data_IF_893745247020
#
_entry.id   IF_893745247020
#
_cell.length_a   1.000
_cell.length_b   1.000
_cell.length_c   1.000
_cell.angle_alpha   90.00
_cell.angle_beta   90.00
_cell.angle_gamma   90.00
#
_symmetry.space_group_name_H-M   'P 1'
#
loop_
_entity.id
_entity.type
_entity.pdbx_description
1 polymer ?
#
# COMPACT_ATOMS: atom_id res chain seq x y z
N UNK A 1 5.14 -14.07 25.20
CA UNK A 1 5.95 -15.41 24.27
C UNK A 1 5.22 -16.13 23.28
N UNK A 2 4.04 -16.54 23.44
CA UNK A 2 2.87 -17.39 22.84
C UNK A 2 2.71 -16.83 21.39
N UNK A 3 2.12 -15.34 21.93
CA UNK A 3 2.15 -14.17 20.55
C UNK A 3 3.08 -13.88 19.37
N UNK A 4 4.15 -13.95 19.91
CA UNK A 4 5.15 -13.73 18.91
C UNK A 4 5.34 -15.36 18.31
N UNK A 5 5.50 -16.09 18.91
CA UNK A 5 5.67 -17.64 18.13
C UNK A 5 4.48 -17.88 16.89
N UNK A 6 3.14 -17.42 17.63
CA UNK A 6 2.14 -17.54 16.69
C UNK A 6 2.44 -16.57 15.23
N UNK A 7 2.58 -15.32 15.54
CA UNK A 7 3.57 -14.35 14.47
C UNK A 7 4.34 -14.95 13.53
N UNK A 8 5.28 -15.69 14.19
CA UNK A 8 5.84 -16.11 13.40
C UNK A 8 5.79 -17.66 12.46
N UNK A 9 4.88 -18.08 12.94
CA UNK A 9 3.85 -19.97 12.37
C UNK A 9 3.64 -19.64 10.68
N UNK A 10 2.71 -18.09 11.70
CA UNK A 10 1.43 -17.57 10.25
C UNK A 10 2.43 -16.82 8.85
N UNK A 11 3.46 -16.15 9.37
CA UNK A 11 4.77 -15.93 8.38
C UNK A 11 5.31 -17.24 7.63
N UNK A 12 5.49 -18.33 8.32
CA UNK A 12 6.02 -19.20 7.45
C UNK A 12 4.84 -20.63 7.11
N UNK A 13 3.28 -20.79 7.63
CA UNK A 13 2.83 -20.74 6.86
C UNK A 13 2.68 -20.36 5.14
N UNK A 14 2.19 -18.98 5.35
CA UNK A 14 2.16 -18.37 4.19
C UNK A 14 3.79 -18.57 3.03
N UNK A 15 4.82 -18.51 3.98
CA UNK A 15 6.11 -18.80 3.38
C UNK A 15 6.31 -19.72 2.90
N UNK A 16 5.08 -20.74 3.15
CA UNK A 16 5.15 -22.88 2.01
C UNK A 16 4.96 -22.25 0.73
N UNK A 17 4.39 -21.06 0.63
CA UNK A 17 3.83 -20.57 -1.14
C UNK A 17 4.84 -19.93 -1.59
N UNK A 18 6.07 -19.38 -1.23
CA UNK A 18 7.12 -18.83 -1.95
C UNK A 18 8.27 -19.56 -2.58
N UNK A 19 8.34 -20.91 -3.39
CA UNK A 19 9.13 -21.42 -3.55
C UNK A 19 8.27 -21.73 -5.06
N UNK A 20 9.21 -20.60 -6.17
CA UNK A 20 9.76 -20.18 -7.53
C UNK A 20 9.52 -19.26 -8.26
N UNK A 21 10.04 -18.37 -7.77
CA UNK A 21 10.18 -17.10 -9.31
C UNK A 21 11.55 -16.82 -8.29
N UNK A 22 12.99 -17.02 -9.38
CA UNK A 22 13.80 -16.89 -9.22
C UNK A 22 13.75 -14.87 -10.33
N UNK A 23 14.36 -13.99 -9.58
CA UNK A 23 14.10 -12.65 -9.88
C UNK A 23 15.17 -12.84 -11.01
N UNK A 24 14.95 -12.40 -12.48
CA UNK A 24 15.96 -11.88 -13.30
C UNK A 24 15.27 -10.54 -14.02
N UNK A 25 16.54 -9.38 -13.61
CA UNK A 25 16.03 -7.81 -14.39
C UNK A 25 16.10 -8.28 -15.60
N UNK A 26 15.25 -8.69 -16.41
CA UNK A 26 14.91 -7.89 -17.78
C UNK A 26 15.21 -6.67 -18.52
N UNK A 27 15.72 -6.11 -19.21
CA UNK A 27 15.35 -5.21 -19.72
C UNK A 27 13.68 -4.56 -19.99
N UNK A 28 13.61 -3.64 -19.62
CA UNK A 28 12.05 -3.09 -19.87
C UNK A 28 11.61 -2.76 -21.03
N UNK A 29 11.08 -3.86 -21.86
CA UNK A 29 10.34 -4.03 -23.07
C UNK A 29 9.24 -3.10 -23.00
N UNK A 30 9.18 -1.96 -24.03
CA UNK A 30 8.34 -1.08 -24.19
C UNK A 30 6.76 -2.11 -24.24
N UNK A 31 5.94 -1.11 -23.47
CA UNK A 31 4.96 -1.73 -23.44
C UNK A 31 4.17 -1.58 -24.70
N UNK A 32 3.75 -2.92 -24.69
CA UNK A 32 2.53 -3.24 -25.96
C UNK A 32 1.49 -2.78 -25.86
N UNK A 33 0.73 -2.68 -26.18
CA UNK A 33 -0.65 -1.68 -26.31
C UNK A 33 -1.92 -2.90 -26.91
N UNK A 34 -3.11 -3.03 -26.77
CA UNK A 34 -4.23 -3.61 -27.97
C UNK A 34 -4.64 -2.51 -28.95
N UNK A 35 -4.63 -3.05 -30.06
CA UNK A 35 -5.30 -2.14 -31.15
C UNK A 35 -6.39 -2.59 -30.87
N UNK A 36 -7.11 -1.31 -31.43
CA UNK A 36 -8.48 -1.16 -31.44
C UNK A 36 -9.29 -2.51 -32.25
N UNK A 37 -10.59 -2.71 -31.45
CA UNK A 37 -10.83 -3.97 -32.32
C UNK A 37 -10.62 -5.60 -32.19
N UNK A 38 -9.11 -5.09 -31.59
CA UNK A 38 -8.39 -6.55 -31.74
C UNK A 38 -8.45 -7.69 -30.65
N UNK A 39 -9.82 -7.73 -29.63
CA UNK A 39 -10.28 -8.63 -29.07
C UNK A 39 -11.95 -9.59 -29.49
N UNK A 40 -12.36 -8.81 -30.42
CA UNK A 40 -13.29 -8.90 -31.43
C UNK A 40 -13.78 -10.83 -31.54
N UNK A 41 -12.14 -11.19 -32.24
CA UNK A 41 -12.34 -12.54 -32.43
C UNK A 41 -12.50 -13.91 -31.04
N UNK A 42 -11.63 -13.14 -29.62
CA UNK A 42 -12.02 -14.02 -28.49
C UNK A 42 -13.15 -13.96 -28.63
N UNK A 43 -14.21 -12.58 -28.42
CA UNK A 43 -15.08 -12.47 -27.91
C UNK A 43 -16.18 -13.04 -29.00
N UNK A 44 -16.48 -13.15 -30.22
CA UNK A 44 -16.89 -14.14 -30.84
C UNK A 44 -16.85 -15.67 -30.21
N UNK A 45 -15.92 -15.64 -29.49
CA UNK A 45 -15.40 -17.69 -29.14
C UNK A 45 -16.00 -17.62 -27.72
N UNK A 46 -15.78 -16.72 -26.82
CA UNK A 46 -16.91 -16.67 -26.17
C UNK A 46 -17.98 -16.81 -26.19
N UNK A 47 -18.49 -15.91 -26.68
CA UNK A 47 -20.40 -15.48 -27.02
C UNK A 47 -20.81 -16.88 -27.48
N UNK A 48 -19.98 -18.12 -28.42
CA UNK A 48 -20.69 -19.23 -28.99
C UNK A 48 -20.04 -20.51 -27.81
N UNK A 49 -19.07 -20.27 -26.94
CA UNK A 49 -18.98 -21.09 -25.65
C UNK A 49 -19.94 -20.86 -25.12
N UNK A 50 -20.50 -19.45 -24.31
CA UNK A 50 -21.61 -19.59 -23.69
C UNK A 50 -22.93 -20.33 -24.25
N UNK A 51 -23.27 -20.22 -25.46
CA UNK A 51 -24.05 -21.23 -25.94
C UNK A 51 -24.37 -22.43 -26.13
N UNK A 52 -23.21 -22.84 -26.41
CA UNK A 52 -23.18 -24.16 -26.13
C UNK A 52 -22.43 -24.98 -24.88
N UNK A 53 -21.94 -24.51 -24.10
CA UNK A 53 -21.45 -25.07 -22.27
C UNK A 53 -23.05 -25.48 -21.83
N UNK A 54 -23.29 -26.19 -21.52
CA UNK A 54 -24.26 -26.32 -20.53
C UNK A 54 -24.72 -26.63 -19.23
N UNK A 55 -22.79 -26.62 -18.26
CA UNK A 55 -22.34 -26.61 -17.00
C UNK A 55 -22.10 -25.17 -16.48
N UNK A 56 -22.28 -25.19 -15.13
CA UNK A 56 -21.80 -23.61 -14.49
C UNK A 56 -21.02 -24.31 -14.26
N UNK A 57 -20.04 -23.13 -13.89
CA UNK A 57 -18.31 -23.44 -13.45
C UNK A 57 -19.37 -22.49 -12.24
N UNK A 58 -17.88 -23.27 -11.00
CA UNK A 58 -17.93 -22.61 -9.40
C UNK A 58 -16.83 -21.89 -9.52
N UNK A 59 -16.96 -20.52 -9.32
CA UNK A 59 -16.12 -19.38 -10.05
C UNK A 59 -15.14 -18.84 -8.41
N UNK A 60 -16.01 -19.60 -7.24
CA UNK A 60 -15.66 -18.66 -6.12
C UNK A 60 -14.01 -18.96 -6.15
N UNK A 61 -13.63 -20.02 -6.47
CA UNK A 61 -11.90 -20.39 -6.24
C UNK A 61 -11.16 -19.84 -7.47
N UNK A 62 -11.48 -18.98 -8.61
CA UNK A 62 -11.03 -18.74 -9.76
C UNK A 62 -9.59 -18.09 -9.00
N UNK A 63 -8.28 -18.19 -9.64
CA UNK A 63 -7.87 -17.21 -9.22
C UNK A 63 -7.39 -16.39 -10.85
N UNK A 64 -7.85 -15.22 -11.10
CA UNK A 64 -7.66 -14.49 -12.05
C UNK A 64 -6.24 -13.83 -12.22
N UNK A 65 -5.36 -13.96 -13.49
CA UNK A 65 -3.92 -13.47 -13.39
C UNK A 65 -4.16 -13.03 -14.48
N UNK A 66 -2.99 -11.66 -14.73
CA UNK A 66 -3.30 -10.88 -15.77
C UNK A 66 -1.37 -10.90 -15.95
N UNK A 67 -0.83 -11.25 -16.83
CA UNK A 67 0.60 -11.17 -17.45
C UNK A 67 1.43 -12.05 -16.62
N UNK A 68 0.31 -13.51 -16.09
CA UNK A 68 1.27 -14.45 -14.84
C UNK A 68 0.94 -13.77 -13.60
N UNK A 69 0.91 -12.48 -13.43
CA UNK A 69 0.41 -12.27 -11.64
C UNK A 69 -1.31 -12.28 -11.22
N UNK A 70 -1.41 -12.68 -10.21
CA UNK A 70 -2.68 -13.21 -9.60
C UNK A 70 -3.25 -11.71 -9.68
N UNK A 71 -4.45 -11.11 -10.13
CA UNK A 71 -5.16 -10.33 -9.12
C UNK A 71 -5.41 -9.49 -7.80
N UNK A 72 -5.72 -8.82 -7.85
CA UNK A 72 -6.36 -8.51 -6.11
C UNK A 72 -8.16 -8.67 -6.50
N UNK A 73 -8.81 -9.83 -5.71
CA UNK A 73 -10.14 -9.58 -5.99
C UNK A 73 -11.29 -9.81 -4.91
N UNK A 74 -12.19 -8.52 -4.95
CA UNK A 74 -13.31 -8.70 -4.36
C UNK A 74 -14.13 -10.09 -4.99
N UNK A 75 -14.11 -10.91 -3.19
CA UNK A 75 -15.08 -12.31 -3.33
C UNK A 75 -16.28 -12.04 -3.08
N UNK A 76 -16.63 -11.13 -2.64
CA UNK A 76 -18.35 -11.27 -2.39
C UNK A 76 -18.66 -10.85 -3.80
N UNK A 77 -18.45 -9.49 -4.64
CA UNK A 77 -18.56 -9.47 -6.10
C UNK A 77 -17.82 -10.09 -7.19
N UNK A 78 -16.72 -11.12 -6.90
CA UNK A 78 -16.14 -11.68 -7.48
C UNK A 78 -15.73 -10.98 -9.08
N UNK A 79 -15.21 -9.59 -8.57
CA UNK A 79 -14.35 -8.73 -9.18
C UNK A 79 -13.33 -8.39 -8.94
N UNK A 80 -12.20 -9.01 -10.30
CA UNK A 80 -10.58 -8.43 -10.15
C UNK A 80 -10.76 -7.04 -10.56
N UNK A 81 -9.29 -6.38 -9.84
CA UNK A 81 -8.77 -4.87 -10.16
C UNK A 81 -7.41 -5.12 -10.69
N UNK A 82 -7.59 -4.34 -11.78
CA UNK A 82 -6.20 -4.12 -12.27
C UNK A 82 -5.56 -3.19 -12.86
N UNK A 83 -5.07 -2.40 -12.04
CA UNK A 83 -4.22 -0.80 -11.92
C UNK A 83 -3.71 -0.60 -13.67
N UNK A 84 -4.39 0.40 -14.12
CA UNK A 84 -3.43 0.55 -15.51
C UNK A 84 -3.14 2.22 -15.50
N UNK A 85 -2.27 2.41 -16.79
CA UNK A 85 -2.15 3.49 -16.80
C UNK A 85 -3.23 4.56 -17.47
N UNK A 86 -3.88 5.63 -16.65
CA UNK A 86 -4.42 6.90 -16.83
C UNK A 86 -4.40 7.60 -17.66
N UNK A 87 -2.99 7.94 -17.75
CA UNK A 87 -2.54 9.13 -18.87
C UNK A 87 -2.76 8.82 -20.41
N UNK A 88 -2.95 7.38 -20.86
CA UNK A 88 -2.50 7.44 -21.94
C UNK A 88 -3.67 6.80 -22.39
N UNK A 89 -4.84 6.72 -23.28
CA UNK A 89 -6.07 6.32 -24.12
C UNK A 89 -5.75 5.11 -24.41
N UNK A 90 -4.58 4.24 -24.40
CA UNK A 90 -4.00 2.95 -24.82
C UNK A 90 -4.69 1.82 -23.81
N UNK A 91 -5.14 0.28 -23.94
CA UNK A 91 -5.21 -0.24 -23.56
C UNK A 91 -3.66 -1.12 -23.51
N UNK A 92 -3.40 -1.82 -22.13
CA UNK A 92 -2.31 -2.43 -21.94
C UNK A 92 -2.32 -4.04 -22.44
N UNK A 93 -1.75 -4.45 -23.79
CA UNK A 93 -2.06 -5.63 -24.15
C UNK A 93 -1.25 -6.79 -23.22
N UNK A 94 -2.37 -7.87 -22.98
CA UNK A 94 -2.17 -8.86 -21.53
C UNK A 94 -3.01 -9.84 -22.00
N UNK A 95 -2.50 -10.80 -21.33
CA UNK A 95 -3.52 -12.18 -21.36
C UNK A 95 -4.40 -12.38 -20.17
N UNK A 96 -5.06 -12.02 -19.35
CA UNK A 96 -5.68 -12.80 -18.75
C UNK A 96 -5.96 -14.38 -18.71
N UNK A 97 -5.57 -14.92 -17.44
CA UNK A 97 -5.38 -16.50 -17.82
C UNK A 97 -5.88 -16.87 -15.96
N UNK A 98 -6.24 -18.10 -15.42
CA UNK A 98 -6.04 -18.87 -14.48
C UNK A 98 -5.19 -19.41 -13.46
N UNK A 99 -4.56 -19.01 -12.47
CA UNK A 99 -3.59 -19.64 -11.67
C UNK A 99 -3.11 -21.02 -11.97
N UNK A 100 -4.49 -21.51 -11.73
CA UNK A 100 -4.33 -22.99 -11.82
C UNK A 100 -4.09 -23.50 -13.14
N UNK A 101 -4.46 -23.03 -14.31
CA UNK A 101 -3.92 -23.19 -15.63
C UNK A 101 -5.35 -24.25 -16.29
N UNK A 102 -6.57 -24.75 -15.63
CA UNK A 102 -7.47 -25.48 -15.95
C UNK A 102 -8.66 -24.97 -16.50
N UNK A 103 -8.63 -23.35 -15.95
CA UNK A 103 -9.87 -22.83 -16.57
C UNK A 103 -9.14 -21.70 -17.53
N UNK A 104 -9.87 -22.03 -18.82
CA UNK A 104 -9.63 -20.76 -19.55
C UNK A 104 -10.50 -19.73 -19.92
N UNK A 105 -9.95 -18.31 -19.71
CA UNK A 105 -10.51 -16.83 -19.53
C UNK A 105 -10.55 -15.98 -21.34
N UNK A 106 -11.53 -15.65 -21.38
CA UNK A 106 -12.03 -14.92 -22.44
C UNK A 106 -12.83 -13.86 -22.42
N UNK A 107 -12.72 -12.64 -23.62
CA UNK A 107 -13.08 -11.42 -22.83
C UNK A 107 -14.68 -11.62 -23.32
N UNK A 108 -16.21 -11.25 -22.60
CA UNK A 108 -17.25 -11.71 -23.31
C UNK A 108 -17.34 -9.82 -23.80
N UNK A 109 -16.43 -8.58 -23.83
CA UNK A 109 -16.66 -7.56 -24.64
C UNK A 109 -15.39 -7.08 -25.00
N UNK A 110 -15.28 -6.55 -26.09
CA UNK A 110 -14.03 -6.12 -27.04
C UNK A 110 -13.98 -4.52 -26.10
N UNK A 111 -13.42 -4.39 -24.96
CA UNK A 111 -13.01 -3.58 -24.05
C UNK A 111 -11.96 -2.44 -25.06
N UNK A 112 -11.08 -2.55 -25.84
CA UNK A 112 -10.58 -2.26 -26.92
C UNK A 112 -11.27 -0.68 -27.16
N UNK A 113 -12.47 -1.51 -27.54
CA UNK A 113 -13.51 -0.10 -28.48
C UNK A 113 -14.11 0.59 -27.36
N UNK A 114 -13.41 0.56 -25.95
CA UNK A 114 -14.63 1.72 -24.98
C UNK A 114 -13.41 2.51 -24.78
N UNK A 115 -13.92 3.94 -24.41
CA UNK A 115 -13.12 5.15 -24.44
C UNK A 115 -12.36 4.65 -22.49
N UNK A 116 -11.17 4.52 -22.47
CA UNK A 116 -10.29 3.92 -21.33
C UNK A 116 -10.92 4.96 -20.05
N UNK A 117 -10.52 6.21 -20.46
CA UNK A 117 -10.94 7.05 -19.28
C UNK A 117 -12.34 7.10 -18.78
N UNK A 118 -13.51 7.03 -19.28
CA UNK A 118 -14.42 6.56 -18.93
C UNK A 118 -14.79 5.72 -17.98
N UNK A 119 -14.31 4.63 -18.99
CA UNK A 119 -14.48 3.18 -18.19
C UNK A 119 -14.04 3.36 -16.38
N UNK A 120 -12.26 3.94 -16.44
CA UNK A 120 -12.01 4.11 -15.29
C UNK A 120 -12.83 5.16 -14.52
N UNK A 121 -13.21 5.93 -14.61
CA UNK A 121 -13.75 6.95 -14.12
C UNK A 121 -15.04 6.65 -13.55
N UNK A 122 -15.49 5.64 -14.18
CA UNK A 122 -17.33 5.05 -13.63
C UNK A 122 -16.86 3.38 -12.80
N UNK A 123 -15.83 3.22 -12.73
CA UNK A 123 -15.53 1.87 -12.37
C UNK A 123 -16.22 0.57 -13.22
N UNK A 124 -16.67 0.90 -14.57
CA UNK A 124 -17.14 0.15 -14.84
C UNK A 124 -16.40 -1.01 -15.35
N UNK A 125 -17.13 -2.08 -14.69
CA UNK A 125 -17.04 -3.96 -14.67
C UNK A 125 -17.23 -4.05 -16.38
N UNK A 126 -15.99 -4.82 -16.56
CA UNK A 126 -15.57 -5.58 -18.22
C UNK A 126 -15.91 -7.20 -17.67
N UNK A 127 -17.01 -8.05 -18.25
CA UNK A 127 -17.04 -9.26 -18.27
C UNK A 127 -16.12 -10.64 -18.61
N UNK A 128 -16.00 -10.92 -18.15
CA UNK A 128 -15.09 -12.10 -18.85
C UNK A 128 -15.83 -13.59 -18.91
N UNK A 129 -15.60 -15.00 -19.51
CA UNK A 129 -15.61 -15.90 -19.35
C UNK A 129 -14.67 -16.32 -19.21
N UNK A 130 -15.10 -17.22 -18.05
CA UNK A 130 -14.03 -18.56 -17.42
C UNK A 130 -14.58 -19.42 -17.44
N UNK A 131 -13.90 -20.64 -18.23
CA UNK A 131 -14.93 -22.21 -19.18
C UNK A 131 -13.49 -23.22 -18.95
N UNK A 132 -13.92 -24.26 -18.81
CA UNK A 132 -13.35 -25.51 -18.27
C UNK A 132 -13.55 -26.39 -19.59
N UNK A 133 -12.38 -26.52 -20.14
CA UNK A 133 -12.56 -27.59 -21.05
C UNK A 133 -13.25 -28.39 -21.18
N UNK A 134 -12.84 -29.71 -20.21
CA UNK A 134 -12.64 -31.26 -19.75
C UNK A 134 -14.27 -31.43 -19.37
N UNK A 135 -14.51 -30.15 -18.01
CA UNK A 135 -15.78 -30.62 -17.52
C UNK A 135 -16.83 -30.03 -18.28
N UNK A 136 -16.58 -29.05 -19.31
CA UNK A 136 -17.55 -28.57 -20.47
C UNK A 136 -18.61 -27.08 -19.30
N UNK A 137 -17.75 -26.60 -18.31
CA UNK A 137 -18.31 -25.80 -17.83
C UNK A 137 -18.40 -24.36 -18.12
N UNK A 138 -18.86 -23.83 -17.67
CA UNK A 138 -18.26 -22.23 -17.77
C UNK A 138 -19.19 -21.57 -16.72
N UNK A 139 -18.61 -20.31 -16.59
CA UNK A 139 -19.18 -18.90 -15.82
C UNK A 139 -18.60 -17.43 -15.99
N UNK A 140 -19.47 -16.63 -15.45
CA UNK A 140 -18.97 -15.13 -15.61
C UNK A 140 -18.54 -14.72 -14.67
N UNK A 141 -17.37 -13.78 -14.65
CA UNK A 141 -16.14 -13.49 -13.57
C UNK A 141 -16.10 -11.53 -14.22
N UNK A 142 -15.66 -11.11 -13.18
CA UNK A 142 -15.62 -9.60 -13.74
C UNK A 142 -14.51 -8.67 -13.06
N UNK A 143 -13.97 -8.11 -14.61
CA UNK A 143 -12.58 -6.96 -14.05
C UNK A 143 -12.96 -5.68 -13.99
N UNK A 144 -12.45 -4.77 -13.21
CA UNK A 144 -12.41 -3.31 -12.95
C UNK A 144 -10.80 -3.38 -13.50
N UNK A 145 -11.17 -1.82 -14.48
CA UNK A 145 -9.58 -1.27 -14.77
C UNK A 145 -9.74 0.03 -13.64
N UNK A 146 -8.54 -0.23 -13.15
CA UNK A 146 -8.58 1.32 -11.93
C UNK A 146 -7.38 1.62 -12.22
N UNK A 147 -7.48 3.28 -12.08
CA UNK A 147 -6.68 4.38 -12.23
C UNK A 147 -5.54 4.65 -11.10
N UNK A 148 -5.71 3.65 -10.20
CA UNK A 148 -4.67 3.97 -8.67
C UNK A 148 -4.04 2.51 -8.80
N UNK A 149 -2.93 2.61 -7.70
CA UNK A 149 -2.53 1.67 -7.50
C UNK A 149 -3.57 0.45 -6.66
N UNK A 150 -2.77 -1.00 -6.34
CA UNK A 150 -3.67 -1.68 -5.81
C UNK A 150 -2.69 -2.41 -4.48
N UNK A 151 -3.30 -3.25 -3.78
CA UNK A 151 -2.49 -3.80 -2.86
C UNK A 151 -3.48 -4.43 -1.86
N UNK A 152 -2.93 -5.99 -2.29
CA UNK A 152 -3.94 -7.30 -2.00
C UNK A 152 -2.79 -7.91 -0.40
N UNK A 153 -3.44 -7.86 0.45
CA UNK A 153 -3.14 -8.54 1.63
C UNK A 153 -3.74 -9.77 2.28
N UNK A 154 -3.04 -10.76 2.51
CA UNK A 154 -3.33 -12.16 2.83
C UNK A 154 -2.71 -12.33 4.29
N UNK A 155 -3.89 -12.71 5.07
CA UNK A 155 -3.50 -12.72 6.90
C UNK A 155 -4.18 -13.93 7.40
N UNK A 156 -4.28 -14.38 8.47
CA UNK A 156 -4.80 -15.11 9.25
C UNK A 156 -5.38 -14.43 10.47
N UNK A 157 -5.16 -12.89 10.47
CA UNK A 157 -5.83 -11.90 11.93
C UNK A 157 -7.23 -11.73 11.22
N UNK A 158 -8.28 -11.51 12.12
CA UNK A 158 -9.50 -11.09 12.71
C UNK A 158 -9.25 -9.76 12.42
N UNK A 159 -9.27 -9.12 11.41
CA UNK A 159 -9.02 -7.59 11.73
C UNK A 159 -10.38 -6.57 12.17
N UNK A 160 -11.13 -7.42 12.81
CA UNK A 160 -11.98 -6.69 13.53
C UNK A 160 -11.63 -6.48 14.93
N UNK A 161 -10.69 -7.43 14.96
CA UNK A 161 -10.26 -8.34 16.82
C UNK A 161 -8.93 -7.65 16.98
N UNK A 162 -7.62 -8.20 15.73
CA UNK A 162 -6.50 -8.05 16.13
C UNK A 162 -6.21 -6.77 15.62
N UNK A 163 -5.75 -6.35 16.49
CA UNK A 163 -4.48 -5.06 15.75
C UNK A 163 -2.95 -4.91 15.99
N UNK A 164 -2.67 -5.60 15.92
CA UNK A 164 -0.97 -6.62 15.66
C UNK A 164 -1.64 -7.86 14.73
N UNK A 165 -0.67 -7.81 13.41
CA UNK A 165 -0.84 -8.91 12.41
C UNK A 165 0.14 -9.51 11.70
N UNK A 166 -0.01 -10.10 10.80
CA UNK A 166 1.26 -10.49 10.23
C UNK A 166 0.61 -11.11 9.21
N UNK A 167 1.59 -11.35 8.06
CA UNK A 167 1.14 -11.87 6.66
C UNK A 167 1.66 -12.16 5.24
N UNK A 168 1.45 -11.54 4.14
CA UNK A 168 1.96 -11.69 2.77
C UNK A 168 1.22 -10.68 2.36
N UNK A 169 1.75 -9.66 1.29
CA UNK A 169 1.26 -8.75 0.65
C UNK A 169 1.99 -8.88 -1.02
N UNK A 170 0.72 -8.05 -1.96
CA UNK A 170 1.37 -7.60 -3.16
C UNK A 170 1.17 -6.40 -3.57
N UNK A 171 2.35 -5.56 -3.66
CA UNK A 171 1.83 -3.97 -4.34
C UNK A 171 1.56 -4.02 -5.63
N UNK A 172 0.90 -3.20 -6.35
CA UNK A 172 0.42 -3.52 -7.98
C UNK A 172 0.36 -1.99 -8.39
N UNK A 173 1.63 -1.65 -8.94
CA UNK A 173 1.92 -0.31 -10.13
C UNK A 173 0.70 -0.49 -11.16
N UNK A 174 0.97 0.23 -11.99
CA UNK A 174 0.24 0.05 -13.80
C UNK A 174 0.93 -0.93 -14.15
N UNK A 175 0.17 -1.82 -14.85
CA UNK A 175 0.37 -2.96 -15.05
C UNK A 175 1.07 -2.88 -16.51
N UNK A 176 1.17 -1.89 -16.73
CA UNK A 176 2.07 -1.33 -18.13
C UNK A 176 3.33 -1.19 -17.81
N UNK A 177 3.78 -1.28 -16.62
CA UNK A 177 5.31 -0.96 -16.04
C UNK A 177 5.84 -2.51 -16.36
N UNK A 178 7.30 -2.52 -16.15
CA UNK A 178 8.10 -3.45 -16.02
C UNK A 178 8.33 -3.62 -14.54
N UNK A 179 8.37 -4.93 -13.77
CA UNK A 179 8.16 -5.76 -12.48
C UNK A 179 7.10 -4.62 -11.72
N UNK A 180 5.62 -4.09 -12.48
CA UNK A 180 4.77 -3.66 -11.76
C UNK A 180 3.69 -4.12 -11.04
N UNK A 181 4.69 -5.45 -10.16
CA UNK A 181 4.10 -6.29 -8.64
C UNK A 181 5.75 -6.55 -7.84
N UNK A 182 4.89 -5.97 -6.56
CA UNK A 182 6.03 -5.98 -5.05
C UNK A 182 5.46 -7.26 -4.43
N UNK A 183 6.24 -8.54 -4.22
CA UNK A 183 5.89 -9.15 -3.29
C UNK A 183 6.31 -9.34 -2.08
N UNK A 184 5.94 -9.26 -1.13
CA UNK A 184 6.88 -9.17 0.44
C UNK A 184 5.70 -10.18 2.00
N UNK A 185 6.46 -10.35 2.55
CA UNK A 185 5.71 -10.19 3.99
C UNK A 185 5.99 -8.97 4.70
N UNK A 186 5.09 -9.21 5.69
CA UNK A 186 4.80 -7.72 6.50
C UNK A 186 4.75 -8.40 8.23
N UNK A 187 4.69 -7.59 8.94
CA UNK A 187 4.17 -7.61 10.42
C UNK A 187 3.39 -5.78 10.34
N UNK A 188 1.95 -5.77 10.99
CA UNK A 188 1.50 -4.39 10.87
C UNK A 188 0.86 -4.32 12.29
N UNK A 189 0.39 -2.91 12.52
CA UNK A 189 -0.90 -2.90 13.67
C UNK A 189 -1.79 -1.65 12.72
N UNK A 190 -2.96 -1.44 13.34
CA UNK A 190 -3.70 -0.57 13.31
C UNK A 190 -2.93 0.63 14.14
N UNK A 191 -3.38 1.89 13.31
CA UNK A 191 -2.65 3.29 13.49
C UNK A 191 -3.74 4.06 13.63
N UNK A 192 -3.23 5.08 14.42
CA UNK A 192 -4.30 5.94 14.81
C UNK A 192 -4.47 6.36 16.11
N UNK A 193 -4.61 7.38 16.52
CA UNK A 193 -5.26 7.92 18.13
C UNK A 193 -6.52 7.99 17.81
N UNK A 194 -7.38 9.23 17.60
CA UNK A 194 -8.47 9.41 17.44
C UNK A 194 -9.19 8.42 16.38
N UNK A 195 -8.91 8.66 15.54
CA UNK A 195 -9.32 7.58 14.37
C UNK A 195 -8.67 6.12 14.09
N UNK A 196 -8.71 5.61 15.50
CA UNK A 196 -8.83 4.32 15.72
C UNK A 196 -10.42 3.58 15.33
N UNK A 197 -11.12 5.31 16.16
CA UNK A 197 -12.66 4.63 16.98
C UNK A 197 -13.47 4.76 15.28
N UNK A 198 -13.35 5.16 14.12
CA UNK A 198 -13.31 5.27 12.48
C UNK A 198 -13.34 3.72 12.13
N UNK A 199 -14.54 3.37 11.55
CA UNK A 199 -15.43 2.29 10.82
C UNK A 199 -14.25 1.40 9.91
N UNK A 200 -13.34 2.91 9.22
CA UNK A 200 -12.54 2.03 8.26
C UNK A 200 -11.23 2.66 9.09
N UNK A 201 -10.34 1.44 9.16
CA UNK A 201 -8.55 1.68 10.32
C UNK A 201 -8.24 1.94 9.58
N UNK A 202 -6.89 2.74 10.24
CA UNK A 202 -5.35 2.88 9.15
C UNK A 202 -4.33 2.13 9.79
N UNK A 203 -3.37 1.72 9.11
CA UNK A 203 -2.77 0.67 9.28
C UNK A 203 -1.02 1.11 9.15
N UNK A 204 -0.28 0.59 9.90
CA UNK A 204 1.41 0.45 9.73
C UNK A 204 1.77 -0.90 9.41
N UNK A 205 2.36 -1.13 7.86
CA UNK A 205 2.72 -2.58 7.38
C UNK A 205 4.54 -1.72 7.88
N UNK A 206 5.20 -2.68 7.93
CA UNK A 206 6.52 -3.15 8.12
C UNK A 206 6.75 -4.37 7.64
N UNK A 207 7.22 -4.53 6.65
CA UNK A 207 8.05 -5.42 4.91
C UNK A 207 9.12 -5.94 5.82
N UNK A 208 9.25 -7.28 5.85
CA UNK A 208 9.71 -8.32 6.68
C UNK A 208 10.22 -9.62 5.09
N UNK A 209 11.59 -9.88 5.49
CA UNK A 209 11.67 -11.31 4.59
C UNK A 209 11.90 -12.49 6.20
N UNK A 210 11.35 -14.02 5.71
CA UNK A 210 12.01 -14.29 6.50
C UNK A 210 12.62 -15.46 6.10
N UNK A 211 14.08 -15.68 6.05
CA UNK A 211 14.91 -16.67 6.06
C UNK A 211 14.44 -17.96 5.97
N UNK A 212 15.14 -19.06 5.04
CA UNK A 212 14.80 -20.63 5.46
C UNK A 212 15.02 -20.95 6.98
N UNK A 213 16.12 -20.27 7.78
CA UNK A 213 16.42 -20.73 8.98
C UNK A 213 15.01 -19.98 9.90
N UNK A 214 14.11 -19.63 9.24
CA UNK A 214 12.90 -19.07 10.25
C UNK A 214 13.62 -17.38 11.21
N UNK A 215 14.49 -17.52 10.27
CA UNK A 215 14.94 -15.78 11.09
C UNK A 215 14.61 -14.56 10.42
N UNK A 216 13.52 -13.72 10.70
CA UNK A 216 12.86 -12.36 10.33
C UNK A 216 13.76 -11.41 10.39
N UNK A 217 13.98 -10.48 9.05
CA UNK A 217 14.79 -9.28 8.82
C UNK A 217 13.94 -8.42 8.15
N UNK A 218 14.06 -7.32 8.26
CA UNK A 218 13.49 -6.16 7.75
C UNK A 218 13.93 -6.41 6.18
N UNK A 219 12.81 -6.13 4.94
CA UNK A 219 12.80 -6.28 3.57
C UNK A 219 12.50 -5.10 2.94
N UNK A 220 13.73 -3.70 3.02
CA UNK A 220 12.97 -2.82 2.29
C UNK A 220 12.86 -3.08 0.69
N UNK A 221 11.52 -1.96 0.45
CA UNK A 221 11.28 -2.25 -0.73
C UNK A 221 10.65 -0.66 -1.57
N UNK A 222 11.11 -0.46 -2.55
CA UNK A 222 10.14 0.69 -3.71
C UNK A 222 9.28 0.35 -3.90
N UNK A 223 7.87 1.32 -3.24
CA UNK A 223 7.00 0.87 -4.16
C UNK A 223 6.07 2.02 -4.31
N UNK A 224 5.32 2.05 -5.70
CA UNK A 224 4.79 2.94 -6.24
C UNK A 224 5.79 4.55 -6.79
N UNK A 225 6.84 3.96 -6.95
CA UNK A 225 7.57 5.07 -6.93
C UNK A 225 8.26 5.71 -5.98
N UNK A 226 8.36 5.62 -5.01
CA UNK A 226 8.69 5.93 -3.67
C UNK A 226 9.67 5.58 -3.19
N UNK A 227 10.83 6.08 -1.81
CA UNK A 227 12.02 5.36 -1.57
C UNK A 227 12.07 4.01 -1.19
N UNK A 228 13.13 3.56 -1.15
CA UNK A 228 13.09 2.38 -0.39
C UNK A 228 12.96 2.48 1.05
N UNK A 229 12.37 1.68 1.60
CA UNK A 229 11.04 1.53 2.68
C UNK A 229 11.26 0.11 3.18
N UNK A 230 11.46 -0.04 4.31
CA UNK A 230 10.65 -1.24 5.02
C UNK A 230 9.39 -0.96 5.97
N UNK A 231 8.95 0.51 5.56
CA UNK A 231 8.00 0.67 6.45
C UNK A 231 7.22 1.42 5.73
N UNK A 232 5.76 1.34 5.78
CA UNK A 232 4.76 2.39 5.30
C UNK A 232 3.35 2.63 5.95
N UNK A 233 3.12 3.94 5.85
CA UNK A 233 1.58 3.99 6.78
C UNK A 233 0.36 4.23 5.66
N UNK A 234 -0.46 3.44 5.94
CA UNK A 234 -1.64 3.14 4.94
C UNK A 234 -2.69 3.74 5.62
N UNK A 235 -3.24 5.17 5.14
CA UNK A 235 -4.13 5.87 6.03
C UNK A 235 -4.91 5.90 5.59
N UNK A 236 -6.33 5.47 6.04
CA UNK A 236 -7.56 5.63 5.42
C UNK A 236 -8.39 6.49 4.90
N UNK A 237 -7.97 7.93 4.92
CA UNK A 237 -8.51 9.05 3.83
C UNK A 237 -9.78 9.10 5.05
N UNK A 238 -10.26 8.58 5.57
CA UNK A 238 -11.51 8.36 6.28
C UNK A 238 -12.56 10.08 6.19
N UNK A 239 -12.23 10.55 7.33
CA UNK A 239 -12.87 11.69 7.94
C UNK A 239 -12.68 13.06 6.78
N UNK A 240 -11.83 12.71 5.70
CA UNK A 240 -11.94 13.71 4.52
C UNK A 240 -12.49 13.38 3.43
N UNK A 241 -13.88 13.90 3.18
CA UNK A 241 -14.76 13.95 2.21
C UNK A 241 -14.46 14.06 0.61
N UNK A 242 -13.75 14.75 0.69
CA UNK A 242 -12.76 15.00 -0.56
C UNK A 242 -11.79 13.89 -0.88
N UNK A 243 -11.42 13.48 -0.17
CA UNK A 243 -10.00 12.47 -0.08
C UNK A 243 -8.48 13.13 -0.57
N UNK A 244 -8.60 14.13 -0.75
CA UNK A 244 -7.42 15.05 -1.76
C UNK A 244 -6.60 15.97 -0.87
N UNK A 245 -6.95 16.33 0.41
CA UNK A 245 -6.27 17.01 1.05
C UNK A 245 -4.97 17.36 1.64
N UNK A 246 -4.82 15.37 2.32
CA UNK A 246 -3.68 15.09 2.69
C UNK A 246 -2.90 15.27 1.54
N UNK A 247 -2.87 14.50 0.57
CA UNK A 247 -2.28 14.40 -0.81
C UNK A 247 -1.84 15.69 -1.35
N UNK A 248 -2.42 16.50 -1.18
CA UNK A 248 -2.50 18.31 -1.77
C UNK A 248 -1.69 18.54 -0.88
N UNK A 249 -1.62 18.69 0.44
CA UNK A 249 -0.43 19.28 1.39
C UNK A 249 0.55 18.67 0.95
N UNK A 250 0.47 17.62 1.43
CA UNK A 250 1.87 16.73 0.55
C UNK A 250 2.37 17.44 -0.36
N UNK A 251 2.05 17.19 -1.81
CA UNK A 251 2.88 17.66 -2.85
C UNK A 251 3.03 18.96 -2.57
N UNK A 252 2.17 19.79 -1.98
CA UNK A 252 2.64 21.18 -1.51
C UNK A 252 4.13 21.64 -1.17
N UNK A 253 3.60 21.41 0.41
CA UNK A 253 5.06 21.01 0.86
C UNK A 253 6.29 20.66 0.30
N UNK A 254 6.16 19.24 -0.73
CA UNK A 254 7.45 19.03 -0.98
C UNK A 254 8.03 19.81 -2.58
N UNK A 255 6.95 20.88 -3.08
CA UNK A 255 7.84 21.55 -4.03
C UNK A 255 7.90 22.17 -3.79
N UNK A 256 7.38 23.17 -2.52
CA UNK A 256 8.19 24.24 -2.11
C UNK A 256 9.51 24.43 -0.74
N UNK A 257 9.01 23.74 0.05
CA UNK A 257 10.00 23.20 1.29
C UNK A 257 10.62 22.04 1.78
N UNK A 258 10.24 20.53 1.42
CA UNK A 258 10.63 19.46 1.97
C UNK A 258 12.54 19.49 1.14
N UNK A 259 12.47 20.00 0.21
CA UNK A 259 14.32 19.66 -0.18
C UNK A 259 15.22 21.14 -0.22
N UNK A 260 14.18 21.99 0.32
CA UNK A 260 15.17 23.38 0.34
C UNK A 260 16.05 23.65 1.47
N UNK A 261 14.83 22.54 2.76
CA UNK A 261 15.61 23.06 4.13
C UNK A 261 17.12 22.56 4.38
N UNK A 262 17.31 21.20 3.88
CA UNK A 262 18.53 20.65 4.37
C UNK A 262 19.17 20.42 3.10
N UNK A 263 20.75 20.60 2.13
CA UNK A 263 21.12 20.08 1.26
C UNK A 263 20.87 18.66 1.49
N UNK A 264 20.05 18.09 0.57
CA UNK A 264 20.60 16.32 0.41
C UNK A 264 19.40 15.38 1.21
N UNK A 265 19.01 16.21 2.20
CA UNK A 265 17.69 15.23 2.50
C UNK A 265 16.24 16.16 2.23
N UNK A 266 15.74 15.10 2.02
CA UNK A 266 14.12 15.56 1.78
C UNK A 266 12.94 15.26 3.56
N UNK A 267 12.75 16.07 3.42
CA UNK A 267 12.16 16.85 4.97
C UNK A 267 10.58 16.85 4.38
N UNK A 268 9.68 15.94 4.04
CA UNK A 268 8.75 15.92 3.84
C UNK A 268 8.36 14.42 4.13
N UNK A 269 6.97 14.19 3.19
CA UNK A 269 6.37 12.80 2.97
C UNK A 269 6.23 12.36 1.56
N UNK A 270 6.12 10.84 0.67
CA UNK A 270 5.13 11.13 -0.06
C UNK A 270 3.72 10.42 0.08
N UNK A 271 2.72 10.38 -0.22
CA UNK A 271 1.29 9.62 -0.37
C UNK A 271 1.23 9.27 -1.78
N UNK A 272 1.26 8.04 -1.82
CA UNK A 272 0.18 7.77 -3.43
C UNK A 272 -1.11 6.80 -3.37
N UNK A 273 -2.01 6.91 -3.65
CA UNK A 273 -3.26 6.55 -3.76
C UNK A 273 -3.48 5.11 -3.79
N UNK A 274 -3.42 4.18 -3.28
CA UNK A 274 -4.13 2.36 -3.57
C UNK A 274 -5.22 1.86 -2.83
N UNK A 275 -6.26 0.91 -4.05
CA UNK A 275 -7.17 0.50 -3.40
C UNK A 275 -6.46 -0.79 -2.62
N UNK A 276 -7.14 -0.97 -1.29
CA UNK A 276 -6.85 -1.98 -0.53
C UNK A 276 -7.71 -3.18 -0.38
N UNK A 277 -7.43 -4.49 -0.76
CA UNK A 277 -7.70 -5.62 -0.33
C UNK A 277 -7.05 -6.62 0.75
N UNK A 278 -8.21 -6.90 1.88
CA UNK A 278 -7.51 -7.62 2.62
C UNK A 278 -8.51 -9.11 2.57
N UNK A 279 -7.77 -10.35 2.42
CA UNK A 279 -8.22 -11.72 2.18
C UNK A 279 -9.67 -11.73 1.14
N UNK A 280 -10.05 -11.27 0.52
CA UNK A 280 -10.70 -11.02 -0.33
C UNK A 280 -11.52 -10.01 -0.24
N UNK A 281 -11.63 -9.15 0.83
CA UNK A 281 -12.92 -8.02 1.04
C UNK A 281 -11.78 -7.00 0.52
N UNK A 282 -13.01 -5.94 -0.11
CA UNK A 282 -12.05 -4.35 -0.70
C UNK A 282 -12.35 -3.45 0.16
N UNK A 283 -11.64 -3.04 1.12
CA UNK A 283 -11.55 -1.80 2.17
C UNK A 283 -11.66 -0.28 1.51
N UNK A 284 -11.45 -0.24 0.44
CA UNK A 284 -11.44 0.77 -0.28
C UNK A 284 -10.08 1.48 -0.55
N UNK A 285 -10.11 3.13 -0.86
CA UNK A 285 -9.30 4.04 -1.33
C UNK A 285 -8.24 4.65 0.08
N UNK A 286 -6.83 4.13 -0.03
CA UNK A 286 -6.16 4.67 1.10
C UNK A 286 -5.02 5.49 0.55
N UNK A 287 -4.45 6.04 1.16
CA UNK A 287 -3.00 6.97 1.37
C UNK A 287 -1.61 6.12 1.69
N UNK A 288 -1.10 5.51 0.74
CA UNK A 288 0.01 5.03 1.31
C UNK A 288 1.32 6.43 1.51
N UNK A 289 1.47 5.93 2.41
CA UNK A 289 2.70 7.06 3.23
C UNK A 289 4.21 6.50 3.18
N UNK A 290 5.13 7.41 3.35
CA UNK A 290 6.21 7.21 3.80
C UNK A 290 6.50 7.76 5.45
N UNK A 291 6.62 6.88 6.33
CA UNK A 291 7.08 7.17 7.61
C UNK A 291 8.60 8.33 7.24
N UNK A 292 8.11 9.56 7.78
CA UNK A 292 9.29 10.57 8.48
C UNK A 292 10.36 10.02 9.51
N UNK A 293 11.23 9.21 9.42
CA UNK A 293 12.30 8.62 10.17
C UNK A 293 13.52 9.19 9.76
N UNK A 294 14.37 8.39 10.74
CA UNK A 294 15.72 8.69 11.06
C UNK A 294 16.87 8.22 9.40
N UNK A 295 15.90 7.52 9.31
CA UNK A 295 16.57 7.31 7.69
C UNK A 295 16.50 7.68 6.43
N UNK A 296 15.27 8.31 6.15
CA UNK A 296 15.19 9.38 5.60
C UNK A 296 16.02 10.67 5.50
N UNK A 297 16.29 11.08 7.17
CA UNK A 297 16.63 12.29 7.10
C UNK A 297 18.23 12.21 7.83
N UNK A 298 18.70 11.02 7.01
CA UNK A 298 20.09 10.79 7.53
C UNK A 298 20.69 11.30 9.05
N UNK A 299 19.59 11.29 9.81
CA UNK A 299 20.24 11.51 11.48
C UNK A 299 21.60 10.77 11.85
N UNK A 300 22.57 11.54 12.36
CA UNK A 300 23.33 10.88 12.84
C UNK A 300 23.42 11.01 14.24
N UNK A 301 24.38 10.07 15.12
CA UNK A 301 23.99 9.79 16.47
C UNK A 301 23.71 11.32 18.08
N UNK A 302 24.09 12.14 17.04
CA UNK A 302 23.81 13.55 17.43
C UNK A 302 22.76 14.42 17.39
N UNK A 303 21.96 13.82 16.55
CA UNK A 303 20.63 14.33 16.09
C UNK A 303 19.50 13.85 16.19
N UNK A 304 18.32 14.47 16.43
CA UNK A 304 17.32 14.20 17.17
C UNK A 304 16.18 14.20 16.19
N UNK A 305 14.98 13.50 16.38
CA UNK A 305 14.21 13.74 15.71
C UNK A 305 12.84 13.21 16.79
N UNK A 306 11.83 14.90 16.71
CA UNK A 306 10.67 14.88 17.91
C UNK A 306 9.91 15.09 16.77
N UNK A 307 8.72 13.71 17.61
CA UNK A 307 7.15 14.22 16.97
C UNK A 307 6.58 14.69 18.31
N UNK A 308 5.55 15.67 17.75
CA UNK A 308 4.09 16.36 18.37
C UNK A 308 2.97 15.18 17.55
N UNK A 309 2.52 14.78 19.21
CA UNK A 309 1.34 13.81 18.75
C UNK A 309 0.26 15.34 19.11
N UNK A 310 0.23 16.13 20.12
CA UNK A 310 -0.93 16.80 20.69
C UNK A 310 -0.27 18.33 20.69
N UNK A 311 -1.59 19.13 19.54
CA UNK A 311 -1.77 20.25 19.37
C UNK A 311 -2.13 21.07 20.78
N UNK A 312 -1.34 20.78 22.14
CA UNK A 312 -1.15 21.40 23.05
C UNK A 312 -0.36 22.81 23.50
N UNK A 313 -0.35 24.04 23.72
CA UNK A 313 0.82 25.00 24.04
C UNK A 313 2.07 24.15 24.58
N UNK A 314 3.36 24.09 24.01
CA UNK A 314 4.59 23.66 24.30
C UNK A 314 5.13 24.95 25.22
N UNK A 315 5.65 24.72 26.50
CA UNK A 315 6.64 25.81 27.30
C UNK A 315 7.22 25.02 27.98
N UNK A 316 8.25 26.26 27.45
CA UNK A 316 9.72 25.18 28.35
C UNK A 316 9.83 24.93 29.44
N UNK A 317 9.04 25.51 30.61
CA UNK A 317 8.98 25.27 32.63
C UNK A 317 8.16 23.80 32.41
N UNK A 318 7.31 23.35 31.40
CA UNK A 318 6.80 22.09 31.37
C UNK A 318 7.46 20.92 31.35
N UNK A 319 8.82 21.32 31.00
CA UNK A 319 9.84 20.09 31.21
C UNK A 319 10.42 20.06 32.12
N UNK A 320 9.99 21.54 33.29
CA UNK A 320 10.93 20.87 34.65
C UNK A 320 10.01 20.06 35.53
N UNK A 321 9.05 19.89 35.08
CA UNK A 321 7.69 19.46 35.93
C UNK A 321 7.56 17.90 36.04
N UNK A 322 7.98 17.37 35.46
CA UNK A 322 8.03 16.03 34.72
C UNK A 322 9.41 14.99 34.32
N UNK A 323 9.25 14.04 34.27
CA UNK A 323 10.81 13.49 33.26
C UNK A 323 10.28 12.92 32.23
N UNK A 324 11.47 12.64 30.79
CA UNK A 324 11.38 12.29 29.96
C UNK A 324 10.00 10.49 29.39
N UNK A 325 9.91 9.91 30.46
CA UNK A 325 8.78 9.02 30.74
C UNK A 325 7.47 9.60 30.68
N UNK A 326 7.41 10.85 30.90
CA UNK A 326 5.65 11.88 30.73
C UNK A 326 5.83 12.65 29.63
N UNK A 327 7.14 12.53 28.84
CA UNK A 327 6.70 13.73 28.05
C UNK A 327 5.81 13.60 27.06
N UNK A 328 5.29 12.18 26.73
CA UNK A 328 4.53 11.63 25.53
C UNK A 328 2.74 12.51 26.41
N UNK A 329 3.15 12.03 27.43
CA UNK A 329 1.41 12.21 27.89
C UNK A 329 1.07 13.69 28.59
N UNK A 330 2.11 14.51 28.89
CA UNK A 330 2.25 15.64 29.43
C UNK A 330 2.17 16.45 28.05
N UNK A 331 3.48 16.86 27.89
CA UNK A 331 4.12 17.78 26.72
C UNK A 331 3.58 17.39 25.41
N UNK A 332 3.36 15.70 25.00
CA UNK A 332 2.69 15.36 23.57
C UNK A 332 3.76 14.73 22.65
N UNK A 333 4.63 15.09 23.41
CA UNK A 333 6.12 14.82 22.18
C UNK A 333 7.04 13.30 22.86
N UNK A 334 7.22 12.90 21.49
CA UNK A 334 7.90 11.62 21.28
C UNK A 334 9.56 11.91 20.54
N UNK A 335 10.38 11.10 21.39
CA UNK A 335 11.71 11.30 20.47
C UNK A 335 11.39 9.67 19.79
N UNK A 336 12.15 10.07 18.30
CA UNK A 336 12.19 8.76 17.55
C UNK A 336 13.94 8.51 17.38
N UNK A 337 14.03 7.29 16.89
CA UNK A 337 15.18 6.46 16.71
C UNK A 337 15.98 6.47 18.14
N UNK A 338 15.54 6.93 19.35
CA UNK A 338 16.14 6.13 20.75
C UNK A 338 14.98 5.36 21.58
N UNK A 339 15.78 4.56 22.25
CA UNK A 339 15.14 3.46 22.97
C UNK A 339 14.46 3.84 24.09
N UNK A 340 13.43 3.72 24.46
CA UNK A 340 12.11 4.49 25.38
C UNK A 340 12.09 5.88 25.21
N UNK A 341 12.13 6.73 26.00
CA UNK A 341 11.77 8.10 25.86
C UNK A 341 13.09 9.12 25.66
N UNK A 342 14.13 8.43 26.00
CA UNK A 342 15.24 9.21 25.66
C UNK A 342 15.62 9.74 27.29
N UNK A 343 17.32 10.75 27.37
CA UNK A 343 17.39 11.16 28.27
C UNK A 343 17.15 12.50 28.49
N UNK A 344 16.99 13.37 29.63
CA UNK A 344 17.00 15.01 29.95
C UNK A 344 18.05 15.38 28.97
N UNK A 345 19.48 15.36 28.46
CA UNK A 345 20.32 15.01 27.64
C UNK A 345 19.79 15.17 26.07
N UNK A 346 19.15 14.36 26.10
CA UNK A 346 18.48 13.81 24.50
C UNK A 346 17.84 14.83 24.33
N UNK A 347 16.73 15.31 25.79
CA UNK A 347 15.83 16.62 25.33
C UNK A 347 16.43 17.73 25.32
N UNK A 348 17.21 18.29 25.66
CA UNK A 348 17.73 19.23 25.71
C UNK A 348 17.88 20.40 24.61
N UNK A 349 18.21 20.43 23.40
CA UNK A 349 18.04 20.73 22.26
C UNK A 349 16.89 21.30 21.89
N UNK A 350 15.64 20.34 21.94
CA UNK A 350 14.32 20.32 21.86
C UNK A 350 14.09 21.82 22.88
N UNK A 351 13.69 21.14 24.62
CA UNK A 351 13.85 22.21 25.23
C UNK A 351 14.34 23.44 24.87
N UNK A 352 15.41 23.69 24.52
CA UNK A 352 16.32 25.01 24.17
C UNK A 352 15.28 25.76 23.00
N UNK A 353 15.06 25.06 21.78
CA UNK A 353 14.18 25.44 20.65
C UNK A 353 12.94 26.06 21.07
N UNK A 354 12.32 25.19 22.61
CA UNK A 354 11.11 26.15 23.18
C UNK A 354 11.25 27.07 23.58
N UNK A 355 12.29 27.60 24.65
CA UNK A 355 12.39 28.64 25.08
C UNK A 355 12.96 29.51 24.09
N UNK A 356 13.68 29.31 22.65
CA UNK A 356 13.90 30.50 21.96
C UNK A 356 12.32 30.52 21.60
N UNK A 357 11.77 29.79 21.26
CA UNK A 357 10.42 30.68 20.23
C UNK A 357 9.53 31.49 21.57
N UNK A 358 9.40 31.26 23.15
CA UNK A 358 9.27 31.87 24.00
C UNK A 358 9.91 33.05 24.53
N UNK A 359 11.26 33.13 23.79
CA UNK A 359 12.17 34.73 23.91
C UNK A 359 10.99 36.01 23.60
N UNK A 360 11.61 36.74 24.17
CA UNK A 360 11.50 38.28 23.36
C UNK A 360 11.94 38.77 21.97
N UNK A 361 11.73 39.89 21.41
CA UNK A 361 11.88 39.58 20.01
C UNK A 361 13.77 40.17 20.27
N UNK A 362 14.13 40.41 20.95
CA UNK A 362 15.80 41.10 21.43
C UNK A 362 15.87 39.49 21.42
N UNK A 363 15.65 39.19 22.66
CA UNK A 363 16.71 37.79 22.46
C UNK A 363 16.69 37.05 21.61
N UNK A 364 15.43 36.57 20.83
CA UNK A 364 15.15 35.69 19.73
C UNK A 364 15.97 36.30 18.68
N UNK A 365 16.03 37.48 18.61
CA UNK A 365 16.86 37.89 17.30
C UNK A 365 18.68 37.71 17.71
N UNK A 366 18.86 37.77 18.89
CA UNK A 366 20.14 37.63 19.19
C UNK A 366 20.77 35.51 19.74
N UNK A 367 20.05 35.47 19.38
CA UNK A 367 20.42 33.68 20.22
C UNK A 367 19.71 32.12 18.95
N UNK A 368 18.79 33.26 17.75
CA UNK A 368 18.04 32.50 16.87
C UNK A 368 19.18 32.25 15.40
#
# INVERSE_FOLDING_TARGET
MEKKIALVFSVLLFGGFFIFFAYFPGNAKPVEVLEKGSLAGQVRRAENLCRTLGHTLDTKQLRLCFRGEELACDRASLTWYLPVDMDSGAWEAGAFTDAGGSVKILPLQDYTLFDKAAVIAKGQSVSLLAWDEKARSCGIVSVVFTGVAVVRVETDADLDVDTVFAGSMVFYDRCGQADWTVQTGFQAHERGQTTRAFPKKGYRFDLIQVTPAGVVNKNPCTVFGMRNSDSWIFYAVYSDGTKVRDKLNTELWNGFGADRMAAGTHMGTHMEYAELFVNGEYRGLYGIMEPVDCSQLGISDQEYLYKRTFGRELLSEAFDQVMPEEYLTVLGMEIKGRDGSGSIEDWACFRRFVEICEADDEIFSEEA
#
